data_IF_700025460475
#
_entry.id   IF_700025460475
#
_cell.length_a   1.000
_cell.length_b   1.000
_cell.length_c   1.000
_cell.angle_alpha   90.00
_cell.angle_beta   90.00
_cell.angle_gamma   90.00
#
_symmetry.space_group_name_H-M   'P 1'
#
loop_
_entity.id
_entity.type
_entity.pdbx_description
1 polymer ?
#
# COMPACT_ATOMS: atom_id res chain seq x y z
N UNK A 1 7.33 5.58 12.34
CA UNK A 1 8.57 4.99 11.41
C UNK A 1 7.75 4.82 10.03
N UNK A 2 8.19 5.10 8.84
CA UNK A 2 7.43 5.04 7.77
C UNK A 2 8.38 3.62 7.43
N UNK A 3 7.58 2.01 7.39
CA UNK A 3 7.83 0.94 7.00
C UNK A 3 8.09 0.93 5.79
N UNK A 4 9.48 0.89 5.09
CA UNK A 4 9.70 0.59 3.68
C UNK A 4 10.18 -0.84 3.26
N UNK A 5 9.28 -1.36 2.23
CA UNK A 5 8.88 -2.47 1.88
C UNK A 5 9.63 -2.85 0.75
N UNK A 6 10.86 -3.68 0.43
CA UNK A 6 11.26 -3.91 -1.20
C UNK A 6 10.43 -4.86 -1.25
N UNK A 7 9.72 -5.27 -2.58
CA UNK A 7 8.94 -5.82 -3.47
C UNK A 7 9.16 -5.91 -5.00
N UNK A 8 9.08 -7.27 -5.70
CA UNK A 8 9.00 -6.25 -6.95
C UNK A 8 10.44 -5.61 -7.59
N UNK A 9 11.57 -6.25 -7.27
CA UNK A 9 12.69 -4.82 -7.84
C UNK A 9 12.39 -3.28 -7.26
N UNK A 10 11.43 -3.49 -6.81
CA UNK A 10 11.32 -1.56 -6.16
C UNK A 10 10.99 -1.59 -4.55
N UNK A 11 10.84 -0.24 -3.87
CA UNK A 11 10.96 -0.21 -2.92
C UNK A 11 9.41 0.83 -2.92
N UNK A 12 8.69 0.29 -1.75
CA UNK A 12 7.46 0.97 -1.27
C UNK A 12 7.14 1.29 0.00
N UNK A 13 6.50 2.44 0.37
CA UNK A 13 6.22 2.62 1.41
C UNK A 13 4.59 3.55 1.45
N UNK A 14 3.84 3.62 2.70
CA UNK A 14 3.12 4.72 2.95
C UNK A 14 3.94 6.55 2.92
N UNK A 15 2.85 6.75 2.30
CA UNK A 15 3.62 8.32 1.76
C UNK A 15 3.61 9.28 3.20
N UNK A 16 4.45 9.64 3.57
CA UNK A 16 5.21 10.57 5.13
C UNK A 16 4.29 12.09 5.21
N UNK A 17 3.52 12.20 4.15
CA UNK A 17 2.86 13.37 3.53
C UNK A 17 1.80 13.21 3.88
N UNK A 18 0.88 12.23 3.03
CA UNK A 18 -0.20 11.74 3.13
C UNK A 18 -0.43 10.26 3.09
N UNK A 19 -1.11 9.61 4.26
CA UNK A 19 -1.67 8.41 4.40
C UNK A 19 -2.45 7.76 3.51
N UNK A 20 -2.94 8.49 2.23
CA UNK A 20 -3.98 7.85 1.55
C UNK A 20 -3.14 7.71 0.71
N UNK A 21 -1.58 7.55 0.08
CA UNK A 21 -0.79 7.12 -0.85
C UNK A 21 -0.23 6.25 -0.55
N UNK A 22 -0.08 5.21 -1.25
CA UNK A 22 1.25 4.49 -1.40
C UNK A 22 2.11 4.89 -2.32
N UNK A 23 3.74 5.10 -2.38
CA UNK A 23 4.52 5.70 -2.49
C UNK A 23 5.35 4.56 -3.08
N UNK A 24 6.36 4.38 -4.50
CA UNK A 24 7.41 3.51 -4.89
C UNK A 24 8.63 3.80 -5.69
N UNK A 25 9.82 3.59 -5.37
CA UNK A 25 11.04 3.38 -5.91
C UNK A 25 11.77 3.12 -6.01
N UNK A 26 12.27 2.81 -7.25
CA UNK A 26 13.46 1.64 -7.35
C UNK A 26 14.67 1.71 -6.89
N UNK A 27 15.01 2.58 -5.92
CA UNK A 27 16.29 2.89 -5.00
C UNK A 27 16.21 3.02 -3.66
N UNK A 28 14.85 3.54 -3.09
CA UNK A 28 14.49 3.58 -2.03
C UNK A 28 14.54 5.05 -1.39
N UNK A 29 14.99 5.46 -2.49
CA UNK A 29 15.63 7.32 -2.02
C UNK A 29 14.47 7.91 -3.47
N UNK A 30 14.81 9.36 -3.31
CA UNK A 30 14.49 9.94 -4.22
C UNK A 30 14.48 9.68 -5.78
N UNK A 31 13.72 9.90 -6.76
CA UNK A 31 12.31 10.56 -6.61
C UNK A 31 11.21 9.50 -5.93
N UNK A 32 10.14 9.78 -5.58
CA UNK A 32 8.91 8.97 -5.27
C UNK A 32 7.93 9.41 -5.63
N UNK A 33 7.45 8.11 -6.91
CA UNK A 33 5.76 7.76 -7.75
C UNK A 33 5.10 7.56 -6.63
N UNK A 34 3.82 7.71 -7.09
CA UNK A 34 2.81 7.42 -6.42
C UNK A 34 2.16 6.55 -7.63
N UNK A 35 1.95 4.95 -6.17
CA UNK A 35 1.73 3.53 -6.91
C UNK A 35 0.31 3.35 -6.69
N UNK A 36 -0.40 4.06 -5.72
CA UNK A 36 -1.92 4.21 -4.93
C UNK A 36 -1.74 5.36 -4.46
N UNK A 37 -3.39 5.89 -4.59
CA UNK A 37 -3.79 6.74 -4.32
C UNK A 37 -5.28 6.80 -4.22
N UNK A 38 -6.46 5.79 -4.18
CA UNK A 38 -7.60 5.25 -4.63
C UNK A 38 -8.21 5.84 -2.75
N UNK A 39 -9.29 7.29 -2.97
CA UNK A 39 -10.16 7.94 -1.52
C UNK A 39 -10.88 6.95 -0.99
N UNK A 40 -11.09 5.72 -1.83
CA UNK A 40 -12.51 4.59 -1.44
C UNK A 40 -12.04 4.09 0.00
N UNK A 41 -10.68 3.38 -0.31
CA UNK A 41 -9.95 2.56 0.74
C UNK A 41 -9.65 3.48 2.15
N UNK A 42 -9.12 4.43 2.29
CA UNK A 42 -9.19 5.56 3.49
C UNK A 42 -8.09 5.76 3.53
N UNK A 43 -7.45 5.70 4.84
CA UNK A 43 -5.74 6.15 5.30
C UNK A 43 -4.87 4.83 5.22
N UNK A 44 -4.07 4.88 4.79
CA UNK A 44 -3.16 3.48 5.16
C UNK A 44 -2.40 3.80 6.33
N UNK A 45 -2.28 2.87 7.34
CA UNK A 45 -1.62 2.77 8.72
C UNK A 45 -0.50 1.61 8.84
N UNK A 46 -0.48 0.43 7.63
CA UNK A 46 0.62 -0.38 7.72
C UNK A 46 0.40 -1.05 6.69
N UNK A 47 1.17 -1.50 6.26
CA UNK A 47 2.26 -2.08 4.57
C UNK A 47 2.87 -2.74 5.10
N UNK A 48 2.88 -4.06 4.62
CA UNK A 48 3.34 -5.29 4.47
C UNK A 48 4.05 -5.82 3.17
N UNK A 49 5.30 -6.65 3.17
CA UNK A 49 5.09 -7.19 1.30
C UNK A 49 5.88 -8.82 2.10
N UNK A 50 5.46 -9.48 1.49
CA UNK A 50 5.63 -11.09 0.85
C UNK A 50 5.66 -11.66 -0.18
N UNK A 51 6.55 -12.54 -0.41
CA UNK A 51 7.27 -12.70 -1.92
C UNK A 51 6.89 -11.49 -2.86
N UNK A 52 5.84 -11.76 -4.07
CA UNK A 52 5.56 -10.77 -4.68
C UNK A 52 4.24 -10.10 -4.89
N UNK A 53 3.63 -10.19 -3.53
CA UNK A 53 2.83 -9.67 -3.27
C UNK A 53 2.64 -8.71 -1.40
N UNK A 54 2.02 -7.16 -1.96
CA UNK A 54 2.23 -6.13 -1.21
C UNK A 54 0.58 -6.14 -0.22
N UNK A 55 0.84 -6.24 0.77
CA UNK A 55 -0.58 -5.93 1.71
C UNK A 55 -0.30 -4.60 2.22
N UNK A 56 -1.24 -3.91 2.36
CA UNK A 56 -1.51 -2.92 2.82
C UNK A 56 -3.20 -2.65 3.66
N UNK A 57 -3.09 -2.54 4.89
CA UNK A 57 -4.18 -1.70 6.27
C UNK A 57 -4.63 -0.84 6.15
N UNK A 58 -6.25 -0.45 6.01
CA UNK A 58 -6.53 0.79 5.44
C UNK A 58 -7.56 1.30 6.78
N UNK A 59 -8.08 2.48 7.17
CA UNK A 59 -9.13 2.71 7.73
C UNK A 59 -10.39 2.41 7.48
N UNK A 60 -11.23 1.70 6.32
CA UNK A 60 -11.93 1.10 5.63
C UNK A 60 -11.54 -0.37 5.50
N UNK A 61 -10.78 -0.62 5.49
CA UNK A 61 -10.53 -2.65 5.79
C UNK A 61 -9.18 -2.84 4.73
N UNK A 62 -8.93 -3.79 4.22
CA UNK A 62 -7.78 -4.02 3.45
C UNK A 62 -7.38 -3.81 2.16
N UNK A 63 -6.25 -4.02 1.73
CA UNK A 63 -5.79 -3.83 0.35
C UNK A 63 -4.79 -4.61 0.19
N UNK A 64 -4.50 -5.36 -1.12
CA UNK A 64 -3.51 -6.47 -1.38
C UNK A 64 -3.46 -5.85 -3.09
N UNK A 65 -2.06 -6.12 -3.54
CA UNK A 65 -1.05 -6.00 -4.38
C UNK A 65 -0.95 -6.77 -4.87
N UNK A 66 -1.17 -7.92 -5.99
CA UNK A 66 -0.02 -9.10 -6.71
C UNK A 66 0.76 -7.94 -7.38
N UNK A 67 1.79 -9.01 -8.09
CA UNK A 67 2.11 -7.93 -8.93
C UNK A 67 3.20 -6.66 -8.72
N UNK A 68 4.20 -5.94 -7.75
CA UNK A 68 4.62 -5.06 -7.03
C UNK A 68 3.28 -4.15 -7.09
N UNK A 69 2.35 -3.62 -6.70
CA UNK A 69 1.70 -2.50 -6.18
C UNK A 69 1.18 -2.15 -7.63
N UNK A 70 1.29 -2.79 -8.80
CA UNK A 70 0.29 -2.26 -10.15
C UNK A 70 -1.33 -2.39 -9.83
N UNK A 71 -1.34 -3.33 -9.31
CA UNK A 71 -2.86 -3.89 -9.57
C UNK A 71 -3.40 -4.08 -8.12
N UNK A 72 -4.51 -2.90 -7.48
CA UNK A 72 -4.60 -2.94 -6.25
C UNK A 72 -6.06 -3.81 -5.39
N UNK A 73 -6.26 -4.97 -5.46
CA UNK A 73 -7.52 -5.20 -4.65
C UNK A 73 -7.76 -4.75 -3.46
N UNK A 74 -9.09 -4.40 -3.32
CA UNK A 74 -9.72 -3.89 -1.94
C UNK A 74 -10.56 -5.52 -1.50
N UNK A 75 -10.35 -5.43 -0.45
CA UNK A 75 -11.29 -6.42 0.26
C UNK A 75 -11.87 -5.58 1.67
N UNK A 76 -12.91 -5.32 1.57
CA UNK A 76 -13.58 -4.49 2.11
C UNK A 76 -14.02 -5.54 3.24
N UNK A 77 -13.71 -5.14 4.77
CA UNK A 77 -14.25 -5.99 6.17
C UNK A 77 -15.81 -6.06 5.63
N UNK A 78 -16.45 -7.12 5.03
CA UNK A 78 -17.85 -7.28 5.46
C UNK A 78 -18.56 -7.17 6.97
N UNK A 79 -19.03 -6.11 7.08
CA UNK A 79 -19.68 -6.06 8.70
C UNK A 79 -20.22 -7.43 9.06
N UNK A 80 -19.57 -8.17 9.67
CA UNK A 80 -20.34 -9.54 10.26
C UNK A 80 -21.17 -8.75 11.28
N UNK A 81 -22.47 -8.96 11.60
CA UNK A 81 -23.17 -9.09 11.79
C UNK A 81 -23.83 -7.34 11.65
N UNK A 82 -25.03 -7.96 10.66
CA UNK A 82 -26.55 -7.26 10.85
C UNK A 82 -27.53 -7.94 11.04
#
# INVERSE_FOLDING_TARGET
MSNLIYCWEEFYRISPKNSKMIECSATGTHPWKVCYNRRVVGDFYRLEGGDDVLFAWTSKGFCFSEYGGDNWQMVSQIPLFA
#
